data_IF_754880995589
#
_entry.id   IF_754880995589
#
_cell.length_a   1.000
_cell.length_b   1.000
_cell.length_c   1.000
_cell.angle_alpha   90.00
_cell.angle_beta   90.00
_cell.angle_gamma   90.00
#
_symmetry.space_group_name_H-M   'P 1'
#
loop_
_entity.id
_entity.type
_entity.pdbx_description
1 polymer ?
#
# COMPACT_ATOMS: atom_id res chain seq x y z
N UNK A 1 25.19 3.81 -54.70
CA UNK A 1 25.65 2.65 -54.35
C UNK A 1 24.40 1.99 -53.55
N UNK A 2 24.06 1.47 -54.41
CA UNK A 2 23.19 0.36 -53.79
C UNK A 2 23.55 -0.66 -52.51
N UNK A 3 22.47 -0.39 -51.13
CA UNK A 3 23.07 -1.43 -50.22
C UNK A 3 22.01 -2.38 -50.19
N UNK A 4 22.24 -3.85 -50.39
CA UNK A 4 21.38 -5.05 -50.29
C UNK A 4 21.15 -5.47 -48.62
N UNK A 5 19.75 -5.73 -48.69
CA UNK A 5 18.96 -5.36 -47.36
C UNK A 5 18.18 -6.77 -47.44
N UNK A 6 18.95 -7.91 -46.42
CA UNK A 6 18.52 -9.20 -45.77
C UNK A 6 17.05 -8.93 -44.68
N UNK A 7 15.59 -9.35 -45.09
CA UNK A 7 14.84 -9.04 -44.32
C UNK A 7 14.94 -10.54 -43.36
N UNK A 8 14.89 -10.91 -42.22
CA UNK A 8 14.39 -11.71 -42.06
C UNK A 8 13.40 -12.08 -40.74
N UNK A 9 12.45 -12.99 -40.86
CA UNK A 9 11.16 -12.65 -39.99
C UNK A 9 10.51 -14.03 -39.49
N UNK A 10 9.70 -14.56 -38.50
CA UNK A 10 9.28 -15.04 -37.71
C UNK A 10 8.61 -16.43 -38.51
N UNK A 11 8.88 -17.37 -38.51
CA UNK A 11 7.79 -18.94 -38.95
C UNK A 11 6.39 -18.48 -38.94
N UNK A 12 6.65 -17.52 -38.13
CA UNK A 12 4.73 -17.58 -37.31
C UNK A 12 4.02 -16.19 -38.06
N UNK A 13 4.56 -15.59 -38.83
CA UNK A 13 4.26 -14.37 -39.30
C UNK A 13 2.88 -14.67 -40.58
N UNK A 14 1.77 -13.82 -40.61
CA UNK A 14 1.04 -14.52 -41.33
C UNK A 14 0.56 -13.80 -42.95
N UNK A 15 1.36 -12.55 -43.00
CA UNK A 15 1.50 -12.29 -44.60
C UNK A 15 3.59 -11.69 -44.68
N UNK A 16 4.48 -12.77 -44.90
CA UNK A 16 5.21 -12.42 -45.51
C UNK A 16 5.90 -11.76 -46.53
N UNK A 17 4.58 -11.47 -47.29
CA UNK A 17 4.82 -10.45 -48.52
C UNK A 17 4.36 -8.94 -48.53
N UNK A 18 3.72 -8.65 -47.32
CA UNK A 18 4.02 -7.23 -46.47
C UNK A 18 4.94 -6.56 -46.02
N UNK A 19 5.61 -7.90 -45.52
CA UNK A 19 7.22 -7.69 -44.57
C UNK A 19 7.94 -6.20 -45.33
N UNK A 20 8.37 -6.16 -46.74
CA UNK A 20 9.02 -5.60 -47.11
C UNK A 20 8.91 -4.00 -47.62
N UNK A 21 7.36 -4.10 -47.61
CA UNK A 21 7.08 -2.42 -47.95
C UNK A 21 6.33 -1.49 -46.27
N UNK A 22 6.98 -2.43 -45.54
CA UNK A 22 7.15 -2.29 -43.83
C UNK A 22 8.32 -1.93 -43.81
N UNK A 23 9.42 -2.74 -44.10
CA UNK A 23 10.96 -2.54 -43.41
C UNK A 23 10.98 -1.43 -44.42
N UNK A 24 10.59 -1.26 -45.53
CA UNK A 24 10.74 0.20 -45.94
C UNK A 24 10.77 1.20 -45.41
N UNK A 25 9.65 1.32 -45.23
CA UNK A 25 9.12 2.73 -43.85
C UNK A 25 10.35 2.45 -42.33
N UNK A 26 11.13 1.60 -42.14
CA UNK A 26 11.32 1.62 -40.92
C UNK A 26 13.03 1.40 -41.70
N UNK A 27 13.24 1.33 -42.56
CA UNK A 27 14.79 1.80 -43.34
C UNK A 27 14.94 3.33 -43.39
N UNK A 28 13.84 3.71 -43.53
CA UNK A 28 13.86 5.12 -44.61
C UNK A 28 14.09 6.33 -43.42
N UNK A 29 15.44 7.46 -43.57
CA UNK A 29 15.59 8.16 -42.96
C UNK A 29 14.25 8.97 -42.25
N UNK A 30 14.64 9.30 -41.26
CA UNK A 30 13.63 10.04 -40.68
C UNK A 30 13.47 11.20 -39.48
N UNK A 31 13.65 12.64 -39.22
CA UNK A 31 14.14 13.29 -38.91
C UNK A 31 14.64 13.32 -37.20
N UNK A 32 15.98 13.23 -37.19
CA UNK A 32 16.33 12.91 -35.83
C UNK A 32 16.28 14.17 -34.92
N UNK A 33 15.88 14.44 -33.63
CA UNK A 33 15.76 15.10 -32.77
C UNK A 33 17.59 15.18 -32.25
N UNK A 34 17.77 16.52 -32.18
CA UNK A 34 19.27 16.75 -31.55
C UNK A 34 19.08 16.19 -30.49
N UNK A 35 20.44 15.52 -30.18
CA UNK A 35 20.91 15.09 -28.80
C UNK A 35 21.09 16.42 -27.70
N UNK A 36 20.27 16.42 -26.88
CA UNK A 36 20.48 17.42 -25.72
C UNK A 36 21.09 17.09 -24.84
N UNK A 37 22.55 18.05 -24.49
CA UNK A 37 23.11 17.32 -23.32
C UNK A 37 23.18 17.28 -22.08
N UNK A 38 23.10 16.82 -21.15
CA UNK A 38 22.51 17.04 -19.74
C UNK A 38 22.79 18.34 -19.37
N UNK A 39 22.19 19.01 -18.89
CA UNK A 39 22.36 20.23 -17.70
C UNK A 39 21.43 20.15 -16.84
N UNK A 40 22.21 20.09 -15.58
CA UNK A 40 21.43 20.74 -13.85
C UNK A 40 20.62 21.88 -14.44
N UNK A 41 19.44 21.40 -13.92
CA UNK A 41 18.72 23.25 -13.90
C UNK A 41 19.15 23.66 -12.44
N UNK A 42 19.80 23.70 -11.30
CA UNK A 42 20.43 24.25 -10.88
C UNK A 42 21.67 24.12 -10.75
N UNK A 43 22.44 24.67 -10.60
CA UNK A 43 24.48 25.19 -10.84
C UNK A 43 24.74 24.78 -9.52
N UNK A 44 25.50 24.01 -8.93
CA UNK A 44 26.15 24.18 -7.63
C UNK A 44 26.52 25.35 -7.42
N UNK A 45 25.70 25.61 -6.26
CA UNK A 45 26.06 27.11 -5.75
C UNK A 45 26.45 26.57 -4.16
N UNK A 46 27.62 27.43 -4.14
CA UNK A 46 28.26 26.83 -2.27
C UNK A 46 27.81 27.77 -1.57
N UNK A 47 27.15 28.97 -2.05
CA UNK A 47 26.55 29.78 -1.19
C UNK A 47 24.94 29.54 -0.54
N UNK A 48 24.52 28.46 -1.07
CA UNK A 48 23.28 28.05 -1.02
C UNK A 48 23.62 26.45 0.03
N UNK A 49 23.82 26.55 1.32
CA UNK A 49 23.52 25.66 2.25
C UNK A 49 22.20 25.01 2.17
N UNK A 50 22.16 23.82 2.00
CA UNK A 50 20.81 22.75 1.85
C UNK A 50 20.36 22.48 3.64
N UNK A 51 19.24 23.00 3.91
CA UNK A 51 18.33 22.87 5.34
C UNK A 51 18.51 21.59 5.58
N UNK A 52 19.68 20.86 6.37
CA UNK A 52 19.82 19.63 6.84
C UNK A 52 19.32 19.63 8.12
N UNK A 53 18.32 18.71 8.51
CA UNK A 53 17.19 17.99 9.65
C UNK A 53 18.65 17.54 10.85
N UNK A 54 18.18 17.93 12.12
CA UNK A 54 19.35 18.23 12.88
C UNK A 54 19.21 16.58 13.37
N UNK A 55 18.17 15.85 13.18
CA UNK A 55 18.41 14.25 13.62
C UNK A 55 19.05 13.27 12.25
N UNK A 56 19.47 12.37 12.44
CA UNK A 56 19.64 11.49 11.85
C UNK A 56 18.92 10.02 11.55
N UNK A 57 18.60 9.59 10.55
CA UNK A 57 17.80 8.28 10.28
C UNK A 57 18.27 7.70 11.58
N UNK A 58 17.44 6.36 12.39
CA UNK A 58 17.46 5.22 12.92
C UNK A 58 18.73 4.61 12.29
N UNK A 59 19.78 4.30 12.51
CA UNK A 59 20.73 3.58 12.35
C UNK A 59 20.96 2.03 12.65
N UNK A 60 19.94 0.94 12.42
CA UNK A 60 20.22 -0.50 12.84
C UNK A 60 21.27 -0.96 13.07
N UNK A 61 21.83 -1.40 14.55
CA UNK A 61 23.07 -1.75 14.63
C UNK A 61 23.04 -2.80 13.33
N UNK A 62 24.31 -3.90 13.76
CA UNK A 62 24.38 -5.12 13.17
C UNK A 62 23.68 -6.41 13.19
N UNK A 63 24.15 -6.60 14.83
CA UNK A 63 23.65 -6.98 15.91
C UNK A 63 21.58 -6.99 15.92
N UNK A 64 21.02 -6.10 16.10
CA UNK A 64 20.06 -5.42 16.07
C UNK A 64 19.23 -5.93 14.40
N UNK A 65 20.03 -6.33 13.16
CA UNK A 65 19.87 -6.48 12.45
C UNK A 65 19.55 -8.02 11.99
N UNK A 66 20.59 -8.80 12.62
CA UNK A 66 20.58 -10.34 12.85
C UNK A 66 19.40 -10.62 13.69
N UNK A 67 19.26 -10.07 14.79
CA UNK A 67 18.03 -10.87 15.65
C UNK A 67 17.01 -10.13 14.99
N UNK A 68 16.34 -9.56 14.01
CA UNK A 68 15.71 -9.49 12.92
C UNK A 68 15.24 -10.41 12.24
N UNK A 69 16.67 -10.51 11.60
CA UNK A 69 16.82 -11.92 10.48
C UNK A 69 15.83 -13.18 11.64
N UNK A 70 16.85 -13.51 12.71
CA UNK A 70 15.89 -14.76 13.26
C UNK A 70 14.41 -14.89 13.35
N UNK A 71 13.98 -13.58 14.13
CA UNK A 71 12.44 -13.23 13.83
C UNK A 71 12.01 -13.33 12.54
N UNK A 72 12.74 -13.24 11.40
CA UNK A 72 11.92 -13.42 9.96
C UNK A 72 11.95 -14.86 9.39
N UNK A 73 13.06 -15.74 10.01
CA UNK A 73 13.43 -17.38 9.87
C UNK A 73 11.86 -17.87 10.57
N UNK A 74 11.61 -17.39 11.91
CA UNK A 74 10.90 -17.82 12.91
C UNK A 74 9.40 -17.76 12.33
N UNK A 75 8.88 -16.53 11.49
CA UNK A 75 8.18 -16.33 10.69
C UNK A 75 7.71 -16.81 8.99
N UNK A 76 8.38 -17.53 8.96
CA UNK A 76 8.69 -17.96 7.33
C UNK A 76 8.07 -19.42 7.51
N UNK A 77 7.19 -19.87 8.82
CA UNK A 77 6.27 -21.32 9.01
C UNK A 77 4.89 -21.15 8.02
N UNK A 78 5.17 -21.20 6.78
CA UNK A 78 4.78 -21.65 6.09
C UNK A 78 3.16 -20.86 5.39
N UNK A 79 3.57 -19.43 5.26
CA UNK A 79 2.85 -19.18 3.58
C UNK A 79 3.74 -19.38 2.63
N UNK A 80 3.52 -20.11 1.79
CA UNK A 80 3.80 -20.59 0.40
C UNK A 80 3.56 -19.52 -0.12
N UNK A 81 4.88 -18.75 -0.27
CA UNK A 81 5.20 -17.37 -1.37
C UNK A 81 4.45 -17.41 -2.80
N UNK A 82 3.67 -17.19 -3.04
CA UNK A 82 3.16 -17.67 -4.50
C UNK A 82 3.90 -16.38 -5.05
N UNK A 83 5.36 -16.52 -5.19
CA UNK A 83 6.44 -15.94 -6.41
C UNK A 83 5.22 -15.52 -7.47
N UNK A 84 4.62 -14.34 -7.54
CA UNK A 84 3.52 -13.96 -8.42
C UNK A 84 5.23 -13.83 -9.63
N UNK A 85 4.99 -14.65 -10.57
CA UNK A 85 5.76 -14.77 -12.04
C UNK A 85 4.77 -14.24 -12.63
N UNK A 86 5.05 -12.65 -13.19
CA UNK A 86 4.16 -12.88 -14.25
C UNK A 86 4.29 -12.96 -15.46
N UNK A 87 5.50 -13.83 -16.20
CA UNK A 87 5.58 -14.19 -17.52
C UNK A 87 5.01 -16.08 -17.76
N UNK A 88 4.69 -16.12 -16.29
CA UNK A 88 3.91 -17.95 -16.29
C UNK A 88 3.19 -17.96 -17.88
N UNK A 89 2.48 -17.54 -18.27
CA UNK A 89 1.83 -17.33 -19.57
C UNK A 89 1.62 -16.22 -20.44
N UNK A 90 3.07 -15.80 -20.32
CA UNK A 90 3.57 -15.29 -21.45
C UNK A 90 4.43 -15.95 -22.45
N UNK A 91 4.40 -16.44 -23.26
CA UNK A 91 4.93 -17.78 -24.10
C UNK A 91 6.47 -16.70 -24.89
N UNK A 92 6.07 -15.91 -25.06
CA UNK A 92 7.25 -14.66 -25.18
C UNK A 92 8.53 -14.78 -24.47
N UNK A 93 8.72 -15.46 -22.83
CA UNK A 93 9.71 -15.20 -21.92
C UNK A 93 9.92 -16.56 -21.78
N UNK A 94 9.09 -17.73 -22.33
CA UNK A 94 9.99 -19.00 -21.79
C UNK A 94 11.09 -18.97 -22.38
N UNK A 95 12.38 -19.94 -21.40
CA UNK A 95 13.86 -19.53 -21.97
C UNK A 95 13.37 -21.19 -22.58
N UNK A 96 13.79 -21.12 -23.76
CA UNK A 96 14.09 -22.61 -24.66
C UNK A 96 15.14 -23.16 -24.20
N UNK A 97 14.59 -24.55 -23.83
CA UNK A 97 15.36 -25.01 -22.86
C UNK A 97 16.20 -26.22 -23.91
N UNK A 98 16.36 -26.11 -25.07
CA UNK A 98 17.27 -26.55 -25.71
C UNK A 98 18.63 -26.11 -25.87
N UNK A 99 18.80 -24.89 -25.81
CA UNK A 99 20.33 -24.21 -25.52
C UNK A 99 20.92 -24.09 -24.33
N UNK A 100 20.92 -24.53 -23.01
CA UNK A 100 21.55 -24.70 -22.07
C UNK A 100 21.82 -25.67 -21.33
N UNK A 101 23.27 -25.98 -22.20
CA UNK A 101 24.04 -27.30 -21.28
C UNK A 101 25.61 -26.89 -21.06
N UNK A 102 25.58 -25.63 -20.87
CA UNK A 102 27.16 -24.82 -20.25
C UNK A 102 26.43 -24.09 -18.91
N UNK A 103 27.24 -23.94 -18.14
CA UNK A 103 26.64 -23.27 -16.76
C UNK A 103 25.37 -23.47 -15.87
N UNK A 104 25.14 -23.80 -14.62
CA UNK A 104 26.52 -23.94 -13.55
C UNK A 104 25.95 -24.97 -12.47
N UNK A 105 26.25 -25.95 -12.42
CA UNK A 105 26.99 -27.20 -11.26
C UNK A 105 26.90 -26.11 -10.14
N UNK A 106 26.22 -26.55 -8.74
CA UNK A 106 26.49 -26.84 -7.29
C UNK A 106 25.33 -26.75 -6.45
N UNK A 107 25.07 -28.69 -6.28
CA UNK A 107 25.19 -28.80 -4.91
C UNK A 107 24.23 -28.88 -4.20
N UNK A 108 22.99 -29.39 -4.43
CA UNK A 108 22.12 -30.27 -3.36
C UNK A 108 22.57 -31.64 -3.05
N UNK A 109 22.45 -31.65 -1.67
CA UNK A 109 22.78 -32.84 -0.74
C UNK A 109 21.59 -32.41 0.31
N UNK A 110 20.34 -33.09 0.39
CA UNK A 110 19.69 -34.30 1.04
C UNK A 110 20.30 -34.23 2.55
N UNK A 111 18.50 -33.97 2.96
CA UNK A 111 17.96 -35.44 3.45
C UNK A 111 16.90 -34.81 4.17
N UNK A 112 15.86 -36.12 4.21
CA UNK A 112 14.67 -36.52 4.87
C UNK A 112 14.85 -36.24 5.90
N UNK A 113 13.82 -36.19 7.40
CA UNK A 113 12.17 -37.05 7.19
C UNK A 113 11.56 -36.78 8.28
N UNK A 114 10.49 -36.43 8.45
CA UNK A 114 9.42 -36.71 8.97
C UNK A 114 9.16 -36.59 10.70
N UNK A 115 7.88 -35.77 10.63
CA UNK A 115 6.79 -36.39 11.86
C UNK A 115 7.21 -36.59 13.08
N UNK A 116 6.31 -35.87 14.28
CA UNK A 116 6.11 -36.24 15.30
C UNK A 116 5.73 -35.27 16.66
N UNK A 117 4.64 -35.21 17.02
CA UNK A 117 4.01 -34.51 18.03
C UNK A 117 4.74 -34.44 19.37
N UNK A 118 4.69 -33.06 19.95
CA UNK A 118 4.09 -33.32 21.37
C UNK A 118 3.97 -32.09 22.02
N UNK A 119 2.47 -31.42 22.26
CA UNK A 119 2.24 -30.82 23.68
C UNK A 119 3.34 -30.40 24.65
N UNK A 120 3.32 -29.29 24.89
CA UNK A 120 3.16 -28.47 26.36
C UNK A 120 3.05 -27.33 26.33
N UNK A 121 1.98 -26.67 26.88
CA UNK A 121 2.15 -25.20 27.60
C UNK A 121 2.68 -24.47 28.00
N UNK A 122 2.08 -23.30 28.32
CA UNK A 122 2.50 -21.74 28.92
C UNK A 122 3.28 -21.45 28.67
N UNK A 123 3.59 -20.30 28.74
CA UNK A 123 3.55 -18.87 29.55
C UNK A 123 3.18 -17.71 29.50
N UNK A 124 2.85 -17.17 29.56
CA UNK A 124 2.15 -15.53 29.60
C UNK A 124 3.25 -14.32 30.01
N UNK A 125 3.88 -14.42 28.43
CA UNK A 125 4.61 -13.25 28.05
C UNK A 125 3.25 -11.90 27.91
N UNK A 126 3.92 -11.21 28.66
CA UNK A 126 3.18 -10.06 28.36
C UNK A 126 3.34 -9.07 27.36
N UNK A 127 3.26 -9.13 26.06
CA UNK A 127 2.69 -9.03 24.88
C UNK A 127 2.95 -7.09 24.43
N UNK A 128 4.32 -7.14 24.06
CA UNK A 128 4.37 -6.02 23.78
C UNK A 128 3.48 -4.96 22.62
N UNK A 129 3.33 -4.11 23.11
CA UNK A 129 1.84 -3.14 22.70
C UNK A 129 2.19 -2.73 20.94
N UNK A 130 2.10 -3.46 19.96
CA UNK A 130 2.17 -3.38 18.87
C UNK A 130 0.99 -1.95 18.41
N UNK A 131 1.20 -1.36 18.06
CA UNK A 131 0.61 0.10 17.14
C UNK A 131 0.61 -1.00 15.59
N UNK A 132 -1.55 -1.15 16.08
CA UNK A 132 -1.95 -1.31 14.12
C UNK A 132 -2.20 -0.46 13.94
N UNK A 133 -1.92 -0.85 12.63
CA UNK A 133 -2.56 0.99 11.29
C UNK A 133 -3.30 -0.21 10.63
N UNK A 134 -4.49 0.82 9.51
CA UNK A 134 -4.71 -0.10 8.90
C UNK A 134 -5.60 1.05 7.58
N UNK A 135 -5.36 0.93 6.62
CA UNK A 135 -5.89 1.89 5.46
C UNK A 135 -6.43 1.33 4.49
N UNK A 136 -7.68 1.94 4.14
CA UNK A 136 -8.84 1.10 2.86
C UNK A 136 -8.13 2.28 1.37
N UNK A 137 -7.96 1.16 0.54
CA UNK A 137 -7.99 2.05 -1.03
C UNK A 137 -9.07 2.55 -1.91
N UNK A 138 -8.87 3.85 -2.58
CA UNK A 138 -10.06 4.49 -3.00
C UNK A 138 -10.99 3.24 -3.92
N UNK A 139 -11.78 2.94 -3.60
CA UNK A 139 -12.62 2.20 -4.47
C UNK A 139 -13.54 2.61 -5.15
N UNK A 140 -13.67 2.50 -6.37
CA UNK A 140 -14.96 3.33 -7.57
C UNK A 140 -16.07 3.40 -7.01
N UNK A 141 -16.66 2.00 -6.18
CA UNK A 141 -18.30 1.95 -5.98
C UNK A 141 -18.70 2.86 -4.50
N UNK A 142 -17.95 3.50 -4.12
CA UNK A 142 -18.44 4.79 -3.32
C UNK A 142 -18.87 6.33 -4.18
N UNK A 143 -19.67 5.91 -4.88
CA UNK A 143 -20.20 7.33 -5.36
C UNK A 143 -22.15 6.95 -4.99
N UNK A 144 -22.92 5.53 -4.18
CA UNK A 144 -23.98 5.82 -4.14
C UNK A 144 -24.45 6.37 -2.90
N UNK A 145 -24.07 6.68 -2.34
CA UNK A 145 -24.94 7.68 -1.13
C UNK A 145 -24.21 8.65 -0.26
N UNK A 146 -22.97 9.71 -0.94
CA UNK A 146 -22.96 10.57 -0.57
C UNK A 146 -24.03 11.86 -0.40
N UNK A 147 -24.69 11.55 0.79
CA UNK A 147 -25.41 13.15 1.09
C UNK A 147 -24.60 13.84 1.41
N UNK A 148 -25.15 15.45 1.08
CA UNK A 148 -24.87 16.79 1.30
C UNK A 148 -24.44 16.72 3.25
N UNK A 149 -23.45 17.01 3.42
CA UNK A 149 -23.28 17.36 5.15
C UNK A 149 -24.28 18.31 5.23
N UNK A 150 -24.47 17.45 6.39
CA UNK A 150 -25.62 18.38 7.74
C UNK A 150 -25.52 19.87 7.70
N UNK A 151 -26.63 20.54 7.60
CA UNK A 151 -26.46 22.06 7.30
C UNK A 151 -25.65 22.76 8.69
N UNK A 152 -25.41 21.80 10.39
CA UNK A 152 -24.73 21.67 11.34
C UNK A 152 -23.12 22.08 10.87
N UNK A 153 -23.15 21.06 10.32
CA UNK A 153 -21.85 20.73 10.13
C UNK A 153 -20.82 22.25 8.67
N UNK A 154 -21.77 22.09 8.13
CA UNK A 154 -21.41 23.09 6.93
C UNK A 154 -21.00 24.74 7.50
N UNK A 155 -22.06 24.54 8.34
CA UNK A 155 -22.17 26.37 9.32
C UNK A 155 -21.01 26.03 10.05
N UNK A 156 -20.42 24.94 10.49
CA UNK A 156 -19.02 24.89 11.30
C UNK A 156 -18.06 24.89 10.70
N UNK A 157 -17.48 24.17 9.34
CA UNK A 157 -16.64 24.36 8.39
C UNK A 157 -16.18 26.01 7.93
N UNK A 158 -18.02 26.41 7.87
CA UNK A 158 -17.51 27.67 7.25
C UNK A 158 -17.07 29.05 8.12
N UNK A 159 -17.70 28.94 9.46
CA UNK A 159 -16.97 29.41 10.29
C UNK A 159 -15.39 28.94 10.67
N UNK A 160 -14.89 27.80 10.76
CA UNK A 160 -13.72 27.74 10.75
C UNK A 160 -12.74 28.07 9.42
N UNK A 161 -13.45 27.94 8.31
CA UNK A 161 -12.86 28.25 6.87
C UNK A 161 -11.89 26.84 6.54
N UNK A 162 -12.43 25.47 6.74
CA UNK A 162 -11.90 24.43 6.49
C UNK A 162 -12.38 23.86 5.33
N UNK A 163 -11.16 23.43 4.23
CA UNK A 163 -11.02 23.20 3.24
C UNK A 163 -11.86 21.48 3.02
N UNK A 164 -12.84 21.10 1.99
CA UNK A 164 -13.11 19.73 2.32
C UNK A 164 -12.43 18.61 2.02
N UNK A 165 -11.36 18.83 1.75
CA UNK A 165 -10.12 18.00 1.52
C UNK A 165 -9.33 17.74 3.00
N UNK A 166 -10.02 18.39 3.41
CA UNK A 166 -8.79 18.54 5.14
C UNK A 166 -9.11 17.15 5.68
N UNK A 167 -8.42 16.46 6.25
CA UNK A 167 -7.95 15.40 7.61
C UNK A 167 -8.60 15.80 8.76
N UNK A 168 -9.62 14.85 9.13
CA UNK A 168 -10.72 15.07 10.61
C UNK A 168 -10.16 13.60 11.24
N UNK A 169 -10.62 13.13 12.75
CA UNK A 169 -10.55 11.93 13.04
C UNK A 169 -11.70 11.77 14.02
N UNK A 170 -12.59 10.94 13.48
CA UNK A 170 -13.92 10.15 15.04
C UNK A 170 -12.62 9.57 15.77
N UNK A 171 -12.86 9.69 16.93
CA UNK A 171 -12.85 9.05 18.09
C UNK A 171 -13.76 8.09 18.83
N UNK A 172 -13.75 7.19 18.99
CA UNK A 172 -14.48 5.56 19.45
C UNK A 172 -13.50 5.52 20.23
N UNK A 173 -14.34 5.75 22.24
CA UNK A 173 -13.92 5.80 23.32
C UNK A 173 -14.62 3.98 23.83
N UNK A 174 -14.05 3.38 24.94
CA UNK A 174 -14.77 2.63 25.56
C UNK A 174 -16.59 3.02 26.05
N UNK A 175 -16.46 4.03 26.05
CA UNK A 175 -17.95 4.50 27.10
C UNK A 175 -18.93 4.59 25.94
N UNK A 176 -18.64 4.79 24.38
CA UNK A 176 -19.51 4.51 23.34
C UNK A 176 -19.31 2.72 23.08
N UNK A 177 -18.40 2.40 23.36
CA UNK A 177 -18.45 0.85 23.03
C UNK A 177 -19.63 0.25 24.18
N UNK A 178 -20.66 -0.65 23.10
CA UNK A 178 -21.98 -1.34 24.54
C UNK A 178 -21.08 -2.46 25.26
N UNK A 179 -21.75 -3.60 25.21
CA UNK A 179 -21.02 -5.02 25.72
C UNK A 179 -20.03 -5.58 25.27
N UNK A 180 -19.15 -4.73 24.48
CA UNK A 180 -18.36 -4.89 23.04
C UNK A 180 -17.08 -4.35 23.86
N UNK A 181 -15.94 -4.92 23.85
CA UNK A 181 -14.64 -4.69 23.76
C UNK A 181 -13.68 -3.31 22.63
N UNK A 182 -12.96 -2.74 22.78
CA UNK A 182 -12.24 -2.41 22.07
C UNK A 182 -11.55 -2.88 20.90
N UNK A 183 -10.94 -4.00 21.50
CA UNK A 183 -10.38 -4.92 20.49
C UNK A 183 -11.36 -5.66 19.65
N UNK A 184 -12.41 -6.19 20.06
CA UNK A 184 -13.83 -6.76 19.28
C UNK A 184 -14.21 -5.33 17.79
N UNK A 185 -14.47 -4.25 18.53
CA UNK A 185 -14.81 -3.23 17.36
C UNK A 185 -13.28 -2.69 16.71
N UNK A 186 -12.22 -3.00 16.86
CA UNK A 186 -11.08 -2.74 15.95
C UNK A 186 -10.90 -4.41 15.23
N UNK A 187 -11.40 -5.13 15.68
CA UNK A 187 -11.83 -6.28 14.34
C UNK A 187 -12.62 -6.28 13.47
N UNK A 188 -13.29 -5.50 14.24
CA UNK A 188 -14.93 -5.40 13.11
C UNK A 188 -14.65 -4.09 12.11
N UNK A 189 -13.89 -3.42 12.81
CA UNK A 189 -13.40 -1.75 11.96
C UNK A 189 -12.20 -2.79 10.67
N UNK A 190 -11.56 -3.15 11.32
CA UNK A 190 -10.71 -3.87 10.33
C UNK A 190 -11.21 -4.48 9.46
N UNK A 191 -12.07 -5.12 9.30
CA UNK A 191 -12.74 -5.91 8.40
C UNK A 191 -13.37 -4.78 7.28
N UNK A 192 -13.94 -4.03 7.57
CA UNK A 192 -14.84 -2.96 7.22
C UNK A 192 -14.13 -2.21 6.38
N UNK A 193 -12.64 -1.63 6.76
CA UNK A 193 -11.29 -1.02 6.08
C UNK A 193 -11.24 -1.78 5.29
N UNK A 194 -10.61 -3.47 5.55
CA UNK A 194 -10.10 -4.26 3.94
C UNK A 194 -11.47 -4.44 2.98
N UNK A 195 -12.43 -4.37 3.22
CA UNK A 195 -13.60 -4.49 2.29
C UNK A 195 -14.13 -3.36 1.53
N UNK A 196 -13.32 -2.05 1.81
CA UNK A 196 -12.87 -1.12 1.16
C UNK A 196 -14.78 -0.36 1.29
N UNK A 197 -15.14 -0.60 2.30
CA UNK A 197 -16.71 -0.25 2.61
C UNK A 197 -16.69 1.26 3.15
N UNK A 198 -15.60 1.96 3.44
CA UNK A 198 -15.21 3.01 4.08
C UNK A 198 -14.52 3.97 2.75
N UNK A 199 -14.51 5.38 2.53
CA UNK A 199 -14.00 6.55 1.43
C UNK A 199 -12.61 6.68 2.08
N UNK A 200 -11.60 6.65 1.90
CA UNK A 200 -10.45 7.24 2.01
C UNK A 200 -9.82 7.28 3.50
N UNK A 201 -10.44 5.89 4.25
CA UNK A 201 -10.40 5.80 5.55
C UNK A 201 -9.12 5.02 6.27
N UNK A 202 -8.29 5.54 7.34
CA UNK A 202 -6.96 4.97 7.81
C UNK A 202 -7.95 5.00 9.15
N UNK A 203 -7.33 3.65 10.19
CA UNK A 203 -7.77 3.66 11.48
C UNK A 203 -6.06 3.58 11.91
N UNK A 204 -6.45 3.98 13.28
CA UNK A 204 -5.33 3.72 14.13
C UNK A 204 -5.41 2.95 15.79
N UNK A 205 -5.03 2.12 16.34
CA UNK A 205 -5.95 1.82 17.76
C UNK A 205 -4.79 1.98 18.96
N UNK A 206 -5.10 2.91 19.93
CA UNK A 206 -4.64 3.33 20.80
C UNK A 206 -4.91 2.94 22.01
N UNK A 207 -4.52 1.37 22.27
CA UNK A 207 -4.38 1.10 23.78
C UNK A 207 -4.32 1.69 24.81
N UNK A 208 -3.04 2.40 24.43
CA UNK A 208 -2.33 2.87 25.78
C UNK A 208 -3.91 4.16 26.33
N UNK A 209 -4.74 4.60 25.54
CA UNK A 209 -5.34 5.94 25.44
C UNK A 209 -7.08 4.97 25.88
N UNK A 210 -7.05 4.01 25.63
CA UNK A 210 -8.59 2.98 25.39
C UNK A 210 -9.27 4.01 23.94
N UNK A 211 -8.43 4.20 23.01
CA UNK A 211 -9.18 4.74 21.71
C UNK A 211 -9.12 4.62 20.78
N UNK A 212 -10.04 4.11 19.87
CA UNK A 212 -9.39 4.14 17.94
C UNK A 212 -9.82 5.30 17.58
N UNK A 213 -8.68 5.88 16.87
CA UNK A 213 -8.96 7.14 16.00
C UNK A 213 -9.42 6.63 14.77
N UNK A 214 -10.15 7.15 14.10
CA UNK A 214 -10.93 7.01 12.14
C UNK A 214 -10.73 8.12 11.62
N UNK A 215 -9.27 8.48 10.78
CA UNK A 215 -9.18 9.49 10.17
C UNK A 215 -9.89 9.09 8.45
N UNK A 216 -10.50 10.35 8.36
CA UNK A 216 -11.57 10.45 6.78
C UNK A 216 -11.34 11.94 6.30
N UNK A 217 -11.89 12.15 5.11
CA UNK A 217 -11.91 13.57 4.59
C UNK A 217 -12.85 14.15 4.75
N UNK A 218 -12.94 15.88 5.27
CA UNK A 218 -14.26 16.16 5.65
C UNK A 218 -15.11 16.09 4.55
N UNK A 219 -15.16 16.12 3.23
CA UNK A 219 -16.07 15.36 2.75
C UNK A 219 -16.99 14.42 2.41
N UNK A 220 -16.16 13.32 3.48
CA UNK A 220 -17.07 11.94 3.77
C UNK A 220 -17.26 11.76 5.17
N UNK A 221 -16.58 13.23 6.44
CA UNK A 221 -16.70 12.89 7.70
C UNK A 221 -18.18 12.36 8.56
N UNK A 222 -19.11 12.83 7.90
CA UNK A 222 -20.37 12.69 7.93
C UNK A 222 -21.31 11.36 8.30
N UNK A 223 -20.90 10.97 6.99
CA UNK A 223 -21.35 9.59 5.94
C UNK A 223 -20.81 8.57 6.60
N UNK A 224 -19.11 9.17 6.78
CA UNK A 224 -18.43 7.82 7.54
C UNK A 224 -18.61 7.40 9.08
N UNK A 225 -19.07 8.71 9.92
CA UNK A 225 -19.49 8.64 11.05
C UNK A 225 -20.50 7.77 11.15
N UNK A 226 -21.70 7.71 10.16
CA UNK A 226 -22.97 7.21 10.66
C UNK A 226 -22.90 5.71 9.90
N UNK A 227 -21.66 5.32 9.07
CA UNK A 227 -21.30 4.21 8.74
C UNK A 227 -20.73 3.53 10.52
N UNK A 228 -19.73 3.91 10.70
CA UNK A 228 -19.34 4.01 11.96
C UNK A 228 -20.30 3.37 13.15
N UNK A 229 -21.19 4.36 13.63
CA UNK A 229 -21.90 3.77 14.58
C UNK A 229 -23.39 2.70 13.82
N UNK A 230 -23.64 2.83 12.67
CA UNK A 230 -24.74 1.68 12.15
C UNK A 230 -23.74 0.04 11.94
N UNK A 231 -22.58 0.02 11.82
CA UNK A 231 -21.84 -1.09 11.77
C UNK A 231 -21.01 -1.97 12.86
N UNK A 232 -20.85 -0.96 13.94
CA UNK A 232 -19.96 -1.59 14.71
C UNK A 232 -21.16 -1.36 16.18
N UNK A 233 -22.39 -0.76 15.81
CA UNK A 233 -23.63 -1.05 16.77
C UNK A 233 -22.87 0.05 18.06
N UNK A 234 -22.31 1.35 17.92
CA UNK A 234 -21.57 2.27 18.79
C UNK A 234 -22.95 2.82 19.25
N UNK A 235 -22.91 3.18 20.98
CA UNK A 235 -24.11 4.17 21.09
C UNK A 235 -23.16 5.46 21.88
N UNK A 236 -23.95 6.33 22.13
CA UNK A 236 -24.01 7.45 22.93
C UNK A 236 -23.11 8.44 21.40
N UNK A 237 -22.30 9.57 22.12
CA UNK A 237 -21.50 10.67 21.81
C UNK A 237 -19.94 10.23 21.22
N UNK A 238 -20.19 10.30 19.37
CA UNK A 238 -18.84 10.51 18.77
C UNK A 238 -18.13 11.57 18.88
N UNK A 239 -17.61 12.05 18.55
CA UNK A 239 -16.60 13.13 17.78
C UNK A 239 -15.81 13.18 16.95
N UNK A 240 -16.24 14.29 16.01
CA UNK A 240 -14.82 14.72 14.86
C UNK A 240 -13.79 15.21 15.16
N UNK A 241 -12.93 15.42 15.18
CA UNK A 241 -11.87 16.43 15.66
C UNK A 241 -10.74 16.96 14.12
N UNK A 242 -10.54 17.79 14.34
CA UNK A 242 -9.81 18.23 12.88
C UNK A 242 -8.37 19.31 13.68
N UNK A 243 -6.95 18.36 13.55
CA UNK A 243 -5.49 18.80 13.63
C UNK A 243 -5.50 20.20 13.63
N UNK A 244 -5.53 21.51 14.97
CA UNK A 244 -5.57 22.80 15.33
C UNK A 244 -6.58 23.46 15.76
N UNK A 245 -7.84 22.59 15.38
CA UNK A 245 -9.42 23.14 15.64
C UNK A 245 -10.22 22.30 17.07
N UNK A 246 -9.71 21.29 17.22
CA UNK A 246 -10.04 20.23 18.00
C UNK A 246 -11.39 19.62 17.67
N UNK A 247 -12.24 19.71 18.36
CA UNK A 247 -13.75 18.55 18.18
C UNK A 247 -14.55 20.14 17.61
N UNK A 248 -14.77 19.61 16.10
CA UNK A 248 -15.63 20.68 15.63
C UNK A 248 -17.22 20.08 15.52
N UNK A 249 -17.50 18.86 15.30
CA UNK A 249 -18.76 18.31 15.13
C UNK A 249 -18.73 16.95 16.49
N UNK A 250 -20.04 16.63 16.34
CA UNK A 250 -19.95 15.57 17.16
C UNK A 250 -21.52 14.54 16.86
N UNK A 251 -22.11 13.49 16.62
CA UNK A 251 -23.10 12.93 16.49
C UNK A 251 -23.35 11.68 17.52
#
# INVERSE_FOLDING_TARGET
MSTEVILHYRPCESDPTQLPKIAEKAIQDFPTRPLSRFIPWFLHDASKLPLKPKRSPPVISEEAAEDVKQYLTISEHDVKSQSYDCTVDLLEFQPNFKKRKHLIRSHSLNEQTNSGNLDKQSEKGRQHKKRFWSVSLPNSNCTENIFPLSKKLQDCLKALNLHSLYRARWTIEHAICNNQTLEDIWAKLNHIIRHNELPSCNATFQRHLGQIWVFCDIMYCEYVGSLLKGRLALTGKMNLLVHKYGVIFSM
#
